data_IF_511189011305
#
_entry.id   IF_511189011305
#
_cell.length_a   1.000
_cell.length_b   1.000
_cell.length_c   1.000
_cell.angle_alpha   90.00
_cell.angle_beta   90.00
_cell.angle_gamma   90.00
#
_symmetry.space_group_name_H-M   'P 1'
#
loop_
_entity.id
_entity.type
_entity.pdbx_description
1 polymer ?
#
# COMPACT_ATOMS: atom_id res chain seq x y z
N UNK A 1 16.22 16.84 -11.79
CA UNK A 1 15.02 16.29 -10.93
C UNK A 1 15.47 16.05 -9.41
N UNK A 2 15.08 16.44 -8.45
CA UNK A 2 15.24 16.08 -7.18
C UNK A 2 13.75 15.00 -6.30
N UNK A 3 15.02 14.22 -5.89
CA UNK A 3 13.80 12.85 -5.17
C UNK A 3 14.42 12.66 -3.64
N UNK A 4 14.01 11.90 -2.94
CA UNK A 4 14.50 11.87 -1.48
C UNK A 4 15.19 10.44 -1.16
N UNK A 5 16.16 10.26 -0.23
CA UNK A 5 16.52 9.08 0.41
C UNK A 5 16.63 9.01 1.86
N UNK A 6 15.85 7.82 2.37
CA UNK A 6 15.76 7.75 4.08
C UNK A 6 16.67 6.65 4.19
N UNK A 7 16.59 6.05 5.67
CA UNK A 7 17.60 5.26 6.39
C UNK A 7 16.45 3.98 6.41
N UNK A 8 15.43 4.23 6.16
CA UNK A 8 14.20 2.82 6.22
C UNK A 8 12.75 3.41 6.28
N UNK A 9 11.68 2.13 5.63
CA UNK A 9 10.57 2.73 5.64
C UNK A 9 10.00 3.16 6.70
N UNK A 10 10.72 2.93 8.25
CA UNK A 10 10.04 3.24 9.22
C UNK A 10 10.35 4.91 9.65
N UNK A 11 11.75 5.06 9.15
CA UNK A 11 12.15 6.57 9.23
C UNK A 11 10.99 7.51 8.83
N UNK A 12 10.76 8.80 8.93
CA UNK A 12 10.12 9.91 8.48
C UNK A 12 11.09 10.75 7.89
N UNK A 13 11.88 10.67 8.42
CA UNK A 13 13.32 11.70 7.84
C UNK A 13 14.00 11.41 6.47
N UNK A 14 13.63 12.56 6.01
CA UNK A 14 13.91 12.05 4.45
C UNK A 14 14.68 13.62 4.11
N UNK A 15 15.86 13.26 3.29
CA UNK A 15 16.66 14.31 2.48
C UNK A 15 16.85 13.94 1.35
N UNK A 16 17.30 14.54 0.10
CA UNK A 16 17.39 14.84 -1.01
C UNK A 16 18.43 13.77 -1.35
N UNK A 17 18.21 13.29 -2.20
CA UNK A 17 19.15 11.59 -2.82
C UNK A 17 20.18 12.78 -3.94
N UNK A 18 21.40 12.81 -3.60
CA UNK A 18 22.27 12.95 -4.03
C UNK A 18 23.22 11.49 -4.62
N UNK A 19 23.94 12.08 -5.59
CA UNK A 19 24.82 10.88 -6.09
C UNK A 19 26.00 10.13 -4.96
N UNK A 20 26.47 10.52 -4.20
CA UNK A 20 27.44 10.31 -3.05
C UNK A 20 26.41 9.66 -2.22
N UNK A 21 25.27 10.01 -1.69
CA UNK A 21 23.87 9.24 -0.91
C UNK A 21 23.64 8.14 -1.32
N UNK A 22 23.23 7.89 -2.63
CA UNK A 22 22.78 6.82 -3.16
C UNK A 22 24.14 5.56 -3.72
N UNK A 23 25.65 5.85 -3.77
CA UNK A 23 26.42 5.00 -3.99
C UNK A 23 26.51 5.01 -2.96
N UNK A 24 26.74 5.30 -1.68
CA UNK A 24 27.06 5.06 -0.37
C UNK A 24 25.78 4.28 0.46
N UNK A 25 24.49 3.97 0.05
CA UNK A 25 23.70 3.64 0.37
C UNK A 25 23.88 1.74 -0.44
N UNK A 26 23.72 1.92 -1.73
CA UNK A 26 23.89 0.79 -2.76
C UNK A 26 25.02 -0.01 -2.27
N UNK A 27 26.25 0.38 -2.12
CA UNK A 27 27.93 -0.14 -1.64
C UNK A 27 27.52 -0.68 -0.22
N UNK A 28 26.69 0.00 0.57
CA UNK A 28 26.81 -0.52 1.95
C UNK A 28 26.95 -2.34 2.15
N UNK A 29 27.43 -2.70 3.12
CA UNK A 29 27.87 -3.95 3.55
C UNK A 29 25.90 -4.41 3.93
N UNK A 30 25.83 -3.61 5.07
CA UNK A 30 24.17 -3.54 5.55
C UNK A 30 23.00 -3.90 4.36
N UNK A 31 23.05 -3.18 3.47
CA UNK A 31 22.40 -3.49 2.51
C UNK A 31 22.66 -4.71 1.50
N UNK A 32 23.93 -4.86 1.31
CA UNK A 32 24.41 -6.11 1.16
C UNK A 32 23.59 -7.09 1.72
N UNK A 33 24.00 -7.17 3.23
CA UNK A 33 23.86 -8.46 4.46
C UNK A 33 22.03 -8.97 4.07
N UNK A 34 21.28 -7.68 4.36
CA UNK A 34 20.22 -7.79 3.90
C UNK A 34 19.18 -8.29 2.58
N UNK A 35 19.89 -8.11 2.13
CA UNK A 35 19.53 -8.40 0.35
C UNK A 35 19.81 -10.23 0.20
N UNK A 36 21.18 -10.06 0.98
CA UNK A 36 21.72 -11.77 0.81
C UNK A 36 20.44 -12.83 1.99
N UNK A 37 20.43 -12.52 2.86
CA UNK A 37 19.56 -12.57 4.26
C UNK A 37 17.83 -12.97 3.53
N UNK A 38 17.64 -12.19 2.41
CA UNK A 38 16.37 -12.33 1.58
C UNK A 38 16.11 -13.32 0.65
N UNK A 39 17.83 -13.45 -0.03
CA UNK A 39 17.82 -14.47 -1.24
C UNK A 39 17.91 -15.92 -0.41
N UNK A 40 18.54 -16.04 0.76
CA UNK A 40 18.25 -17.07 1.40
C UNK A 40 17.28 -17.72 1.72
N UNK A 41 16.64 -16.53 2.51
CA UNK A 41 14.78 -16.82 2.86
C UNK A 41 14.30 -17.62 1.58
N UNK A 42 14.69 -17.24 0.32
CA UNK A 42 13.92 -17.78 -0.94
C UNK A 42 14.41 -18.82 -1.50
N UNK A 43 15.59 -18.89 -1.27
CA UNK A 43 16.22 -20.44 -1.22
C UNK A 43 15.69 -21.53 -0.61
N UNK A 44 15.55 -21.43 0.59
CA UNK A 44 15.33 -22.15 1.54
C UNK A 44 13.45 -22.80 1.17
N UNK A 45 13.08 -21.45 1.17
CA UNK A 45 11.24 -21.42 0.53
C UNK A 45 10.93 -22.69 -0.65
N UNK A 46 11.90 -21.80 -1.11
CA UNK A 46 12.13 -22.97 -3.03
C UNK A 46 12.68 -24.71 -2.60
N UNK A 47 13.18 -24.71 -1.85
CA UNK A 47 13.88 -25.79 -1.31
C UNK A 47 12.81 -26.77 -0.32
N UNK A 48 11.85 -26.01 0.20
CA UNK A 48 10.82 -26.47 0.97
C UNK A 48 10.94 -26.46 2.49
N UNK A 49 11.57 -25.67 2.66
CA UNK A 49 12.58 -25.88 3.92
C UNK A 49 11.58 -24.69 4.94
N UNK A 50 10.96 -24.00 4.42
CA UNK A 50 10.08 -23.23 5.19
C UNK A 50 9.08 -22.53 4.19
N UNK A 51 7.98 -22.17 4.52
CA UNK A 51 6.48 -22.00 4.32
C UNK A 51 6.40 -20.71 3.45
N UNK A 52 5.34 -21.01 2.94
CA UNK A 52 5.07 -19.38 2.06
C UNK A 52 4.95 -18.46 3.42
N UNK A 53 3.94 -18.81 4.47
CA UNK A 53 3.91 -17.84 5.42
C UNK A 53 5.40 -17.23 6.34
N UNK A 54 6.23 -17.75 6.13
CA UNK A 54 7.61 -18.08 6.90
C UNK A 54 8.52 -16.93 6.37
N UNK A 55 8.18 -17.22 4.44
CA UNK A 55 9.19 -16.47 4.09
C UNK A 55 8.55 -15.11 3.89
N UNK A 56 7.16 -14.98 3.69
CA UNK A 56 6.45 -13.30 3.69
C UNK A 56 6.81 -12.95 4.96
N UNK A 57 6.60 -13.11 6.30
CA UNK A 57 7.37 -12.70 7.06
C UNK A 57 8.82 -12.15 7.11
N UNK A 58 9.64 -12.89 7.26
CA UNK A 58 10.74 -12.72 7.26
C UNK A 58 11.15 -11.93 6.11
N UNK A 59 10.83 -11.90 4.62
CA UNK A 59 11.11 -10.79 3.77
C UNK A 59 10.78 -9.58 3.69
N UNK A 60 9.26 -9.72 4.53
CA UNK A 60 8.81 -8.27 5.17
C UNK A 60 9.39 -7.70 6.22
N UNK A 61 10.06 -8.32 7.12
CA UNK A 61 10.97 -7.52 8.32
C UNK A 61 12.32 -7.72 7.74
N UNK A 62 12.46 -8.10 6.89
CA UNK A 62 14.23 -7.76 6.51
C UNK A 62 13.52 -6.66 5.62
N UNK A 63 12.62 -6.58 4.59
CA UNK A 63 12.88 -5.13 3.67
C UNK A 63 12.53 -4.20 4.55
N UNK A 64 12.15 -4.17 6.03
CA UNK A 64 12.11 -3.14 6.53
C UNK A 64 13.26 -2.21 7.33
N UNK A 65 14.44 -3.12 6.79
CA UNK A 65 15.72 -2.58 7.30
C UNK A 65 16.27 -1.79 6.59
N UNK A 66 15.97 -1.94 5.46
CA UNK A 66 16.59 -1.82 3.96
C UNK A 66 16.51 0.10 3.96
N UNK A 67 17.41 0.93 3.62
CA UNK A 67 17.31 2.14 3.70
C UNK A 67 16.25 2.29 1.84
N UNK A 68 15.80 3.51 1.61
CA UNK A 68 14.25 3.60 0.60
C UNK A 68 14.82 5.00 0.13
N UNK A 69 14.92 5.07 -1.32
CA UNK A 69 14.16 6.15 -2.20
C UNK A 69 13.08 6.87 -1.86
N UNK A 70 12.61 8.29 -2.36
CA UNK A 70 11.22 8.49 -2.62
C UNK A 70 11.42 9.13 -4.07
N UNK A 71 11.20 8.40 -5.39
CA UNK A 71 11.27 8.99 -6.45
C UNK A 71 10.58 9.82 -6.90
N UNK A 72 8.99 9.85 -6.31
CA UNK A 72 8.31 10.55 -6.58
C UNK A 72 8.00 12.15 -6.32
N UNK A 73 8.83 12.06 -5.13
CA UNK A 73 8.73 13.86 -4.29
C UNK A 73 10.14 13.71 -3.81
N UNK A 74 10.66 14.91 -3.32
CA UNK A 74 11.13 15.68 -2.15
C UNK A 74 10.20 16.15 -1.11
N UNK A 75 10.67 16.48 0.01
CA UNK A 75 9.59 16.77 1.38
C UNK A 75 9.90 18.22 1.60
N UNK A 76 9.03 19.31 1.87
CA UNK A 76 9.79 20.48 2.66
C UNK A 76 10.25 20.46 3.77
N UNK A 77 10.00 19.72 4.73
CA UNK A 77 9.91 20.00 5.85
C UNK A 77 11.17 18.86 6.44
N UNK A 78 11.78 18.10 5.48
CA UNK A 78 12.57 16.30 5.75
C UNK A 78 11.83 15.62 6.36
N UNK A 79 10.43 15.54 6.04
CA UNK A 79 9.81 14.22 6.36
C UNK A 79 8.36 14.08 5.19
N UNK A 80 8.21 12.41 5.45
CA UNK A 80 7.51 11.85 4.15
C UNK A 80 6.55 11.74 4.77
N UNK A 81 5.85 12.94 4.16
CA UNK A 81 4.20 13.24 3.97
C UNK A 81 3.66 14.00 2.92
N UNK A 82 2.15 12.98 2.59
CA UNK A 82 2.43 13.31 1.14
C UNK A 82 1.78 15.15 1.41
N UNK A 83 1.73 15.69 2.25
CA UNK A 83 1.43 17.54 2.59
C UNK A 83 2.77 18.10 2.10
N UNK A 84 3.30 17.42 2.88
CA UNK A 84 4.83 18.30 2.72
C UNK A 84 5.43 17.90 1.25
N UNK A 85 4.89 16.88 0.15
CA UNK A 85 5.74 16.27 -0.94
C UNK A 85 5.58 17.03 -2.25
N UNK A 86 6.58 17.59 -2.26
CA UNK A 86 7.34 18.51 -3.59
C UNK A 86 7.10 17.46 -4.87
N UNK A 87 6.63 17.30 -6.09
CA UNK A 87 6.71 16.48 -6.77
C UNK A 87 7.86 15.99 -7.69
N UNK A 88 8.81 15.66 -8.06
CA UNK A 88 9.99 15.11 -8.84
C UNK A 88 9.78 15.20 -10.56
N UNK A 89 8.44 14.62 -10.92
CA UNK A 89 8.72 14.45 -12.23
C UNK A 89 8.74 13.07 -12.43
N UNK A 90 9.32 12.27 -11.65
CA UNK A 90 9.50 11.09 -11.27
C UNK A 90 8.44 9.97 -11.37
N UNK A 91 8.04 8.58 -12.06
CA UNK A 91 7.31 7.62 -11.11
C UNK A 91 7.71 6.41 -11.06
N UNK A 92 7.55 5.45 -10.27
CA UNK A 92 7.97 3.95 -10.51
C UNK A 92 7.06 2.92 -11.21
N UNK A 93 7.30 2.10 -11.56
CA UNK A 93 6.89 0.87 -12.11
C UNK A 93 7.51 0.00 -11.83
N UNK A 94 6.19 -1.18 -11.19
CA UNK A 94 6.57 -2.33 -10.43
C UNK A 94 6.33 -3.62 -11.30
N UNK A 95 7.15 -4.02 -11.50
CA UNK A 95 6.98 -5.73 -12.44
C UNK A 95 6.99 -6.98 -11.66
N UNK A 96 6.23 -7.41 -10.86
CA UNK A 96 6.47 -8.56 -9.71
C UNK A 96 6.27 -9.78 -10.35
N UNK A 97 6.50 -10.91 -9.93
CA UNK A 97 6.31 -12.35 -10.23
C UNK A 97 7.16 -12.49 -11.65
N UNK A 98 8.16 -11.89 -11.91
CA UNK A 98 9.33 -12.45 -12.88
C UNK A 98 10.30 -13.45 -12.27
N UNK A 99 10.49 -14.80 -12.94
CA UNK A 99 11.20 -15.54 -12.50
C UNK A 99 12.68 -15.14 -12.81
N UNK A 100 12.86 -14.66 -14.39
CA UNK A 100 14.17 -14.13 -14.44
C UNK A 100 14.06 -12.92 -14.25
N UNK A 101 14.32 -11.42 -13.67
CA UNK A 101 14.33 -10.23 -13.56
C UNK A 101 15.05 -9.62 -14.56
N UNK A 102 16.26 -10.18 -14.82
CA UNK A 102 17.03 -9.46 -15.74
C UNK A 102 17.33 -10.23 -17.22
N UNK A 103 17.23 -11.85 -17.36
CA UNK A 103 16.85 -12.03 -18.65
C UNK A 103 15.63 -10.84 -19.15
N UNK A 104 14.82 -10.76 -17.99
CA UNK A 104 13.22 -9.97 -18.46
C UNK A 104 13.39 -8.52 -19.13
N UNK A 105 14.57 -7.74 -18.19
CA UNK A 105 14.82 -6.58 -18.87
C UNK A 105 15.85 -6.67 -19.97
N UNK A 106 16.82 -7.13 -19.98
CA UNK A 106 17.74 -7.48 -21.30
C UNK A 106 16.72 -7.47 -22.61
N UNK A 107 15.51 -8.44 -22.64
CA UNK A 107 15.02 -8.93 -23.63
C UNK A 107 14.10 -7.81 -23.81
N UNK A 108 13.35 -7.12 -23.04
CA UNK A 108 12.37 -5.91 -22.82
C UNK A 108 13.37 -4.09 -23.38
N UNK A 109 14.20 -4.18 -23.14
CA UNK A 109 14.84 -3.57 -23.19
C UNK A 109 15.54 -2.95 -24.56
N UNK A 110 15.82 -4.60 -25.17
CA UNK A 110 16.31 -4.14 -26.85
C UNK A 110 14.98 -4.58 -27.52
N UNK A 111 13.45 -4.99 -27.29
CA UNK A 111 12.78 -4.13 -27.45
C UNK A 111 11.65 -2.90 -27.65
N UNK A 112 12.36 -2.46 -26.70
CA UNK A 112 11.62 -0.29 -26.65
C UNK A 112 12.88 -0.26 -27.38
N UNK A 113 14.40 -0.54 -27.38
CA UNK A 113 14.95 0.46 -28.53
C UNK A 113 14.68 0.27 -30.10
N UNK A 114 14.13 -0.84 -30.48
CA UNK A 114 13.76 -1.13 -31.71
C UNK A 114 12.45 -0.37 -32.18
N UNK A 115 10.99 -0.78 -31.25
CA UNK A 115 9.82 0.18 -30.98
C UNK A 115 9.72 0.84 -30.62
N UNK A 116 10.18 1.51 -29.74
CA UNK A 116 9.79 2.92 -28.85
C UNK A 116 11.45 3.46 -27.96
N UNK A 117 12.03 3.66 -28.75
CA UNK A 117 13.08 4.26 -28.22
C UNK A 117 13.18 5.80 -27.15
N UNK A 118 11.71 6.70 -27.91
CA UNK A 118 11.16 7.25 -26.42
C UNK A 118 10.94 7.05 -25.60
N UNK A 119 10.62 5.78 -25.05
CA UNK A 119 9.94 4.76 -24.05
C UNK A 119 11.06 4.76 -23.07
N UNK A 120 11.80 3.97 -23.82
CA UNK A 120 13.76 3.31 -23.35
C UNK A 120 14.38 5.07 -22.77
N UNK A 121 14.41 6.21 -23.72
CA UNK A 121 15.04 7.25 -23.17
C UNK A 121 14.00 7.74 -21.90
N UNK A 122 13.04 7.41 -21.41
CA UNK A 122 12.41 8.22 -20.28
C UNK A 122 12.85 7.21 -19.24
N UNK A 123 13.11 6.30 -18.89
CA UNK A 123 13.43 5.43 -17.92
C UNK A 123 15.04 5.85 -17.49
N UNK A 124 15.39 5.69 -16.22
CA UNK A 124 16.48 6.49 -15.78
C UNK A 124 17.35 5.82 -14.91
N UNK A 125 16.16 4.20 -14.19
CA UNK A 125 16.92 3.67 -13.31
C UNK A 125 16.29 2.28 -13.39
N UNK A 126 17.00 0.93 -13.55
CA UNK A 126 16.39 -0.48 -13.58
C UNK A 126 17.00 -1.30 -12.51
N UNK A 127 16.20 -2.04 -11.42
CA UNK A 127 16.74 -2.47 -10.69
C UNK A 127 15.78 -3.79 -10.39
N UNK A 128 16.40 -4.97 -10.03
CA UNK A 128 15.94 -5.99 -9.44
C UNK A 128 15.46 -5.70 -7.78
N UNK A 129 14.14 -6.21 -7.44
CA UNK A 129 13.99 -5.98 -6.39
C UNK A 129 14.37 -7.14 -5.15
N UNK A 130 14.48 -6.21 -3.93
CA UNK A 130 14.86 -7.01 -2.96
C UNK A 130 14.63 -9.17 -2.55
N UNK A 131 13.65 -8.83 -3.54
CA UNK A 131 13.05 -10.12 -3.22
C UNK A 131 13.52 -11.13 -4.47
N UNK A 132 13.98 -10.53 -5.26
CA UNK A 132 14.56 -11.65 -6.92
C UNK A 132 13.54 -11.80 -7.57
N UNK A 133 12.15 -11.53 -7.11
CA UNK A 133 11.33 -11.67 -8.19
C UNK A 133 10.24 -11.08 -8.96
N UNK A 134 11.19 -9.49 -8.71
CA UNK A 134 10.64 -8.82 -9.80
C UNK A 134 11.52 -7.56 -10.20
N UNK A 135 11.37 -6.27 -10.68
CA UNK A 135 11.56 -5.58 -11.38
C UNK A 135 11.00 -3.97 -10.80
N UNK A 136 12.18 -3.13 -10.75
CA UNK A 136 11.60 -1.64 -10.26
C UNK A 136 12.04 -0.92 -11.22
N UNK A 137 11.26 -0.40 -12.20
CA UNK A 137 11.53 1.01 -13.08
C UNK A 137 11.51 2.46 -12.65
N UNK A 138 12.36 3.37 -12.58
CA UNK A 138 12.46 4.65 -12.39
C UNK A 138 12.68 5.30 -13.10
N UNK A 139 11.02 6.11 -13.96
CA UNK A 139 11.39 6.79 -15.19
C UNK A 139 10.75 8.11 -15.18
N UNK A 140 10.76 9.59 -16.18
CA UNK A 140 10.55 10.27 -16.40
C UNK A 140 8.86 10.45 -16.66
N UNK A 141 8.13 11.18 -15.50
CA UNK A 141 6.49 10.63 -16.55
C UNK A 141 6.29 11.39 -17.60
N UNK A 142 5.69 11.35 -18.57
CA UNK A 142 5.11 12.12 -19.53
C UNK A 142 4.32 13.36 -19.13
N UNK A 143 4.60 14.28 -19.77
CA UNK A 143 3.43 15.69 -19.25
C UNK A 143 2.41 15.96 -19.61
N UNK A 144 2.30 16.29 -18.27
CA UNK A 144 0.78 16.64 -17.65
C UNK A 144 0.07 15.03 -17.09
N UNK A 145 0.86 13.93 -17.07
CA UNK A 145 0.28 12.98 -16.33
C UNK A 145 -0.32 13.03 -15.07
N UNK A 146 -0.32 12.75 -14.08
CA UNK A 146 -0.67 12.20 -12.81
C UNK A 146 0.17 11.16 -12.70
N UNK A 147 0.25 10.12 -11.44
CA UNK A 147 1.27 9.00 -11.22
C UNK A 147 0.45 7.78 -11.90
N UNK A 148 -0.79 8.00 -11.06
CA UNK A 148 -2.09 6.63 -11.67
C UNK A 148 -1.62 6.45 -13.30
N UNK A 149 -1.57 8.09 -14.26
CA UNK A 149 -2.09 7.46 -15.59
C UNK A 149 -0.67 7.62 -16.07
N UNK A 150 0.73 7.71 -15.67
CA UNK A 150 2.08 7.37 -15.91
C UNK A 150 2.16 6.26 -15.61
N UNK A 151 1.91 5.37 -14.59
CA UNK A 151 1.90 4.02 -14.60
C UNK A 151 0.94 3.64 -15.69
N UNK A 152 -0.12 3.39 -15.96
CA UNK A 152 -1.19 3.04 -16.49
C UNK A 152 -0.05 3.18 -18.35
N UNK A 153 0.04 4.46 -18.12
CA UNK A 153 1.24 4.32 -20.04
C UNK A 153 2.29 3.56 -19.49
N UNK A 154 2.52 3.28 -18.72
CA UNK A 154 4.33 2.52 -18.75
C UNK A 154 3.85 1.30 -19.37
N UNK A 155 3.08 0.66 -18.09
CA UNK A 155 1.85 -1.18 -18.24
C UNK A 155 1.75 -1.19 -19.87
N UNK A 156 1.08 -0.11 -20.53
CA UNK A 156 1.20 0.27 -21.72
C UNK A 156 2.44 -0.26 -22.91
N UNK A 157 3.76 0.72 -22.26
CA UNK A 157 4.71 0.51 -23.54
C UNK A 157 4.63 -0.42 -22.97
N UNK A 158 4.96 -1.33 -21.71
CA UNK A 158 5.43 -2.25 -21.23
C UNK A 158 4.73 -3.69 -21.87
N UNK A 159 3.54 -3.72 -22.69
CA UNK A 159 2.67 -4.43 -22.43
C UNK A 159 2.16 -5.41 -21.36
N UNK A 160 1.98 -5.19 -20.18
CA UNK A 160 2.04 -5.95 -18.86
C UNK A 160 0.54 -5.20 -18.48
N UNK A 161 -0.55 -6.35 -18.60
CA UNK A 161 -2.04 -5.96 -18.51
C UNK A 161 -1.89 -6.16 -16.86
N UNK A 162 -1.32 -6.64 -16.02
CA UNK A 162 -1.38 -6.64 -14.63
C UNK A 162 -0.33 -6.35 -13.97
N UNK A 163 -0.44 -4.89 -13.80
CA UNK A 163 0.31 -3.36 -13.22
C UNK A 163 -0.21 -3.24 -12.04
N UNK A 164 0.32 -3.26 -11.10
CA UNK A 164 0.07 -2.55 -9.41
C UNK A 164 -0.61 -0.98 -9.65
N UNK A 165 -1.82 -1.01 -9.55
CA UNK A 165 -2.85 0.13 -9.67
C UNK A 165 -2.30 0.93 -8.34
N UNK A 166 -1.85 0.47 -7.49
CA UNK A 166 -1.89 1.01 -5.75
C UNK A 166 -0.59 2.27 -5.78
N UNK A 167 0.10 2.43 -7.04
CA UNK A 167 1.39 3.86 -6.59
C UNK A 167 -0.08 5.00 -6.98
N UNK A 168 -0.10 5.59 -5.89
CA UNK A 168 -0.92 7.19 -5.99
C UNK A 168 -0.27 7.87 -5.09
N UNK A 169 0.56 7.44 -4.15
CA UNK A 169 1.38 7.87 -3.03
C UNK A 169 2.82 8.93 -3.59
N UNK A 170 2.55 10.45 -3.30
CA UNK A 170 4.11 10.62 -3.70
C UNK A 170 4.85 10.79 -2.63
N UNK A 171 4.62 9.94 -1.11
CA UNK A 171 5.37 9.32 -0.05
C UNK A 171 5.58 8.28 -0.04
N UNK A 172 5.27 7.52 -1.64
CA UNK A 172 5.51 6.14 -1.61
C UNK A 172 7.38 5.85 -1.88
N UNK A 173 7.54 4.87 -1.29
CA UNK A 173 9.15 4.37 -0.53
C UNK A 173 9.51 3.26 -1.96
N UNK A 174 10.84 3.45 -2.74
CA UNK A 174 11.66 2.53 -3.63
C UNK A 174 12.39 1.91 -1.93
N UNK A 175 12.62 0.39 -1.93
CA UNK A 175 14.01 0.03 -1.49
C UNK A 175 15.28 0.24 -1.99
N UNK A 176 16.21 0.57 -1.56
CA UNK A 176 17.47 0.39 -2.26
C UNK A 176 17.95 -1.05 -2.41
N UNK A 177 18.43 -1.22 -3.35
CA UNK A 177 19.68 -2.58 -3.45
C UNK A 177 20.80 -2.42 -3.64
N UNK A 178 21.34 -3.63 -3.59
CA UNK A 178 22.93 -3.44 -3.58
C UNK A 178 23.39 -3.07 -5.16
N UNK A 179 24.57 -2.48 -5.55
CA UNK A 179 25.04 -2.07 -6.77
C UNK A 179 24.73 -3.07 -8.10
N UNK A 180 25.05 -4.48 -7.30
CA UNK A 180 24.80 -5.15 -8.41
C UNK A 180 23.52 -6.09 -8.98
N UNK A 181 22.31 -5.39 -8.34
CA UNK A 181 21.03 -5.75 -8.46
C UNK A 181 20.49 -4.57 -9.60
N UNK A 182 21.37 -3.53 -9.83
CA UNK A 182 21.31 -2.38 -10.67
C UNK A 182 21.60 -2.97 -12.09
N UNK A 183 20.42 -2.88 -12.90
CA UNK A 183 20.88 -3.59 -14.11
C UNK A 183 20.43 -2.41 -15.07
N UNK A 184 20.23 -1.21 -15.41
CA UNK A 184 20.58 -0.16 -15.50
C UNK A 184 20.30 1.33 -15.37
N UNK A 185 21.27 2.11 -15.41
CA UNK A 185 21.03 3.69 -14.64
C UNK A 185 21.50 4.59 -15.43
N UNK A 186 20.80 5.60 -15.45
CA UNK A 186 21.00 7.17 -16.19
C UNK A 186 21.68 8.14 -15.14
N UNK A 187 22.90 8.39 -14.64
CA UNK A 187 23.77 8.93 -13.23
C UNK A 187 23.30 10.43 -13.97
N UNK A 188 23.34 11.26 -15.26
CA UNK A 188 23.45 12.33 -15.65
C UNK A 188 22.25 12.65 -15.26
N UNK A 189 21.30 12.10 -15.84
CA UNK A 189 19.88 12.53 -15.80
C UNK A 189 18.88 12.21 -14.60
N UNK A 190 19.31 11.42 -13.80
CA UNK A 190 18.69 10.71 -12.53
C UNK A 190 18.83 12.39 -11.46
N UNK A 191 20.09 12.74 -11.38
CA UNK A 191 20.81 13.28 -10.89
C UNK A 191 20.82 14.38 -11.36
N UNK A 192 20.22 15.01 -12.55
CA UNK A 192 20.48 16.87 -13.07
C UNK A 192 19.80 17.86 -11.66
N UNK A 193 20.47 18.31 -11.62
CA UNK A 193 19.73 19.67 -10.91
C UNK A 193 18.65 20.19 -11.60
N UNK A 194 17.88 20.30 -10.50
CA UNK A 194 16.68 21.13 -11.78
C UNK A 194 17.02 22.83 -11.79
N UNK A 195 17.87 23.30 -12.30
CA UNK A 195 17.97 24.88 -12.69
C UNK A 195 16.80 25.19 -11.88
N UNK A 196 17.12 25.92 -10.31
CA UNK A 196 16.18 26.94 -9.75
C UNK A 196 16.30 27.98 -10.92
N UNK A 197 14.96 28.80 -11.12
CA UNK A 197 15.27 30.05 -11.78
C UNK A 197 15.96 30.82 -10.50
N UNK A 198 17.10 31.36 -10.82
CA UNK A 198 17.21 32.43 -9.69
C UNK A 198 16.64 33.72 -9.88
N UNK A 199 16.44 33.65 -8.29
CA UNK A 199 15.32 34.99 -7.67
C UNK A 199 16.09 36.29 -8.33
N UNK A 200 15.01 36.67 -9.41
CA UNK A 200 15.40 38.06 -9.79
C UNK A 200 14.19 38.44 -9.80
N UNK A 201 13.73 39.19 -9.14
CA UNK A 201 12.46 40.34 -8.98
C UNK A 201 11.62 40.11 -8.28
N UNK A 202 11.60 40.59 -7.04
CA UNK A 202 10.49 40.99 -6.37
C UNK A 202 9.67 42.33 -6.83
N UNK A 203 7.91 41.66 -7.00
CA UNK A 203 7.17 42.72 -7.45
C UNK A 203 5.85 42.02 -7.27
N UNK A 204 4.89 42.33 -6.04
CA UNK A 204 3.82 42.11 -5.69
C UNK A 204 2.97 43.03 -6.47
N UNK A 205 1.50 42.87 -5.78
CA UNK A 205 0.73 42.17 -6.40
C UNK A 205 -0.23 42.44 -7.39
N UNK A 206 -0.80 41.89 -8.09
CA UNK A 206 -2.37 41.92 -8.28
C UNK A 206 -3.58 40.90 -8.10
N UNK A 207 -4.25 41.18 -7.37
CA UNK A 207 -5.42 40.76 -7.54
C UNK A 207 -6.62 40.05 -8.53
N UNK A 208 -6.93 39.66 -8.48
CA UNK A 208 -8.35 39.41 -9.73
C UNK A 208 -8.63 37.78 -9.44
N UNK A 209 -9.71 37.74 -9.02
CA UNK A 209 -11.10 37.86 -8.48
C UNK A 209 -11.50 37.10 -10.43
N UNK A 210 -12.70 36.12 -10.15
CA UNK A 210 -13.56 35.38 -10.85
C UNK A 210 -12.92 34.63 -12.23
N UNK A 211 -13.89 33.45 -12.49
CA UNK A 211 -15.20 33.57 -12.03
C UNK A 211 -15.88 31.73 -12.73
N UNK A 212 -16.50 31.43 -11.63
CA UNK A 212 -17.85 30.09 -11.87
C UNK A 212 -18.20 30.14 -13.38
N UNK A 213 -18.06 29.34 -13.93
CA UNK A 213 -18.81 28.81 -15.39
C UNK A 213 -19.34 27.49 -14.81
N UNK A 214 -20.37 27.13 -14.51
CA UNK A 214 -21.21 26.27 -14.63
C UNK A 214 -21.56 25.64 -16.30
N UNK A 215 -21.12 24.91 -16.72
CA UNK A 215 -21.41 24.04 -17.91
C UNK A 215 -22.84 23.00 -17.16
N UNK A 216 -24.00 23.22 -17.28
CA UNK A 216 -25.16 22.49 -17.12
C UNK A 216 -24.94 21.64 -18.51
N UNK A 217 -24.56 20.36 -18.49
CA UNK A 217 -25.30 19.37 -20.07
C UNK A 217 -26.60 19.10 -19.55
N UNK A 218 -27.49 19.08 -20.45
CA UNK A 218 -29.00 18.90 -19.90
C UNK A 218 -28.71 17.32 -20.73
N UNK A 219 -29.70 16.49 -20.52
CA UNK A 219 -30.72 15.59 -20.58
C UNK A 219 -30.81 14.89 -22.12
N UNK A 220 -30.31 13.49 -22.28
CA UNK A 220 -31.26 12.91 -23.26
C UNK A 220 -32.01 11.52 -22.58
N UNK A 221 -33.16 11.89 -22.61
CA UNK A 221 -34.15 10.59 -22.19
C UNK A 221 -33.81 9.90 -23.44
N UNK A 222 -33.94 8.40 -23.58
CA UNK A 222 -34.94 7.21 -24.13
C UNK A 222 -35.47 6.55 -22.86
N UNK A 223 -36.90 6.87 -23.47
CA UNK A 223 -38.01 5.75 -22.36
C UNK A 223 -37.75 4.76 -23.47
N UNK A 224 -37.63 3.58 -23.00
CA UNK A 224 -38.72 2.04 -22.89
C UNK A 224 -39.17 1.58 -22.62
N UNK A 225 -40.11 1.99 -22.26
CA UNK A 225 -41.40 1.02 -21.69
C UNK A 225 -41.78 -0.50 -21.97
N UNK A 226 -41.89 -1.52 -21.04
CA UNK A 226 -42.45 -2.28 -20.92
C UNK A 226 -42.51 -3.33 -19.54
N UNK A 227 -43.71 -2.80 -19.18
CA UNK A 227 -44.13 -3.13 -17.95
C UNK A 227 -44.82 -4.89 -18.10
N UNK A 228 -44.78 -5.59 -17.40
CA UNK A 228 -45.78 -7.05 -16.77
C UNK A 228 -45.41 -6.85 -15.82
N UNK A 229 -46.28 -6.47 -14.76
CA UNK A 229 -46.87 -6.68 -13.51
C UNK A 229 -46.71 -8.77 -13.33
N UNK A 230 -46.13 -9.15 -12.24
CA UNK A 230 -46.64 -10.21 -11.91
C UNK A 230 -46.27 -10.39 -10.38
N UNK A 231 -47.46 -9.78 -9.35
CA UNK A 231 -47.31 -10.59 -8.07
C UNK A 231 -46.84 -11.74 -7.79
N UNK A 232 -45.89 -12.39 -6.96
CA UNK A 232 -46.09 -13.32 -6.20
C UNK A 232 -45.33 -12.90 -4.93
N UNK A 233 -45.99 -13.04 -4.06
CA UNK A 233 -45.76 -13.30 -2.55
C UNK A 233 -44.95 -14.49 -2.29
N UNK A 234 -43.67 -14.49 -2.20
CA UNK A 234 -42.55 -15.67 -1.64
C UNK A 234 -42.70 -15.04 -0.61
N UNK A 235 -42.16 -15.79 0.60
CA UNK A 235 -41.82 -15.91 1.66
C UNK A 235 -40.36 -16.14 1.52
N UNK A 236 -39.79 -14.57 1.66
CA UNK A 236 -38.34 -14.76 1.97
C UNK A 236 -37.83 -15.85 2.86
N UNK A 237 -36.95 -16.36 2.58
CA UNK A 237 -36.34 -17.63 3.11
C UNK A 237 -35.10 -16.49 4.08
N UNK A 238 -35.04 -16.17 4.65
CA UNK A 238 -34.26 -15.02 5.63
C UNK A 238 -32.44 -16.20 5.28
N UNK A 239 -32.10 -16.22 4.74
CA UNK A 239 -30.57 -16.40 4.34
C UNK A 239 -29.70 -16.27 5.84
N UNK A 240 -29.44 -17.13 6.61
CA UNK A 240 -28.97 -16.35 8.14
C UNK A 240 -27.06 -16.33 6.71
N UNK A 241 -27.09 -15.28 6.80
CA UNK A 241 -25.44 -15.42 6.75
C UNK A 241 -24.39 -15.38 7.83
N UNK A 242 -23.25 -15.76 7.54
CA UNK A 242 -22.00 -15.74 8.59
C UNK A 242 -21.85 -14.00 9.61
N UNK A 243 -21.98 -14.16 10.60
CA UNK A 243 -22.13 -12.97 11.39
C UNK A 243 -20.65 -12.27 11.78
N UNK A 244 -19.42 -13.11 11.16
CA UNK A 244 -17.98 -12.83 10.83
C UNK A 244 -17.04 -13.15 10.35
N UNK A 245 -15.99 -12.38 10.07
CA UNK A 245 -15.50 -13.24 8.67
C UNK A 245 -13.87 -13.26 9.80
N UNK A 246 -13.47 -14.28 9.64
CA UNK A 246 -12.21 -14.94 10.47
C UNK A 246 -12.32 -14.80 11.94
N UNK A 247 -13.18 -14.73 12.04
CA UNK A 247 -14.10 -14.58 14.09
C UNK A 247 -13.97 -13.15 14.49
N UNK A 248 -13.94 -11.86 13.37
CA UNK A 248 -14.18 -10.69 13.50
C UNK A 248 -15.73 -10.34 12.93
N UNK A 249 -16.16 -9.25 13.72
CA UNK A 249 -17.54 -8.98 13.31
C UNK A 249 -17.33 -8.46 12.60
N UNK A 250 -18.27 -8.59 11.47
CA UNK A 250 -18.39 -7.58 10.22
C UNK A 250 -18.56 -6.26 10.09
N UNK A 251 -19.47 -5.64 11.20
CA UNK A 251 -19.49 -4.35 12.21
C UNK A 251 -17.78 -3.55 12.21
N UNK A 252 -17.05 -4.16 13.56
CA UNK A 252 -15.62 -3.68 13.08
C UNK A 252 -15.13 -3.51 12.00
N UNK A 253 -14.77 -4.42 11.06
CA UNK A 253 -14.12 -4.35 9.81
C UNK A 253 -14.71 -3.10 9.26
N UNK A 254 -16.16 -3.23 8.80
CA UNK A 254 -16.56 -2.13 8.38
C UNK A 254 -16.39 -0.74 8.92
N UNK A 255 -16.72 -0.49 10.40
CA UNK A 255 -16.10 0.63 10.74
C UNK A 255 -14.55 1.30 10.84
N UNK A 256 -13.71 -0.18 10.94
CA UNK A 256 -11.91 0.24 10.13
C UNK A 256 -11.82 0.66 8.85
N UNK A 257 -13.08 -0.37 7.80
CA UNK A 257 -13.17 0.11 6.09
C UNK A 257 -13.40 1.85 6.54
N UNK A 258 -14.57 2.12 6.65
CA UNK A 258 -14.95 3.59 7.02
C UNK A 258 -13.55 4.99 7.31
N UNK A 259 -13.04 4.57 8.75
CA UNK A 259 -11.79 5.23 9.27
C UNK A 259 -11.05 5.62 7.88
N UNK A 260 -10.51 4.57 7.32
CA UNK A 260 -9.17 4.31 6.65
C UNK A 260 -9.80 4.60 5.14
N UNK A 261 -10.77 5.57 4.68
CA UNK A 261 -11.85 5.92 3.88
C UNK A 261 -11.73 7.40 4.06
N UNK A 262 -11.37 7.94 4.77
CA UNK A 262 -11.09 9.09 5.39
C UNK A 262 -12.55 9.81 6.80
N UNK A 263 -13.13 8.78 6.94
CA UNK A 263 -13.97 8.93 7.67
C UNK A 263 -15.88 9.08 7.83
N UNK A 264 -16.85 9.62 8.15
CA UNK A 264 -18.22 9.33 7.56
C UNK A 264 -18.36 9.97 6.28
N UNK A 265 -19.30 9.24 5.30
CA UNK A 265 -18.98 10.45 4.03
C UNK A 265 -20.08 11.96 4.56
N UNK A 266 -19.88 13.27 3.94
CA UNK A 266 -20.94 14.02 3.46
C UNK A 266 -22.09 14.17 3.23
N UNK A 267 -22.92 14.78 3.07
CA UNK A 267 -24.07 15.08 2.36
C UNK A 267 -23.80 14.94 1.38
N UNK A 268 -24.05 14.36 -0.04
CA UNK A 268 -24.49 14.75 -1.73
C UNK A 268 -23.06 13.49 -1.56
N UNK A 269 -22.11 13.05 -0.96
CA UNK A 269 -21.32 11.78 -1.49
C UNK A 269 -21.55 10.57 -0.47
N UNK A 270 -22.75 10.51 -0.15
CA UNK A 270 -22.83 9.09 0.62
C UNK A 270 -23.22 8.01 -0.20
N UNK A 271 -23.90 8.10 -1.60
CA UNK A 271 -23.82 6.76 -2.88
C UNK A 271 -22.87 6.46 -3.33
N UNK A 272 -21.73 7.54 -3.57
CA UNK A 272 -20.89 7.09 -3.85
C UNK A 272 -19.13 6.72 -2.75
N UNK A 273 -19.55 6.71 -1.55
CA UNK A 273 -18.95 5.87 -0.87
C UNK A 273 -19.76 5.11 -0.25
N UNK A 274 -20.99 4.29 -0.29
CA UNK A 274 -21.53 3.01 -0.05
C UNK A 274 -21.71 2.54 -1.46
N UNK A 275 -20.88 2.64 -2.64
CA UNK A 275 -20.40 2.17 -4.19
C UNK A 275 -19.11 1.93 -3.72
N UNK A 276 -18.80 2.69 -2.87
CA UNK A 276 -16.77 2.56 -2.87
C UNK A 276 -16.66 1.46 -1.59
N UNK A 277 -17.81 1.37 -0.41
CA UNK A 277 -17.47 0.54 0.46
C UNK A 277 -18.15 -1.04 -0.26
N UNK A 278 -19.17 -0.83 -0.67
CA UNK A 278 -19.50 -2.00 -1.21
C UNK A 278 -18.40 -3.04 -2.21
N UNK A 279 -17.88 -2.27 -2.73
CA UNK A 279 -16.55 -3.33 -3.58
C UNK A 279 -15.73 -3.48 -2.77
N UNK A 280 -15.55 -2.93 -1.72
CA UNK A 280 -14.51 -4.05 -0.90
C UNK A 280 -15.42 -4.82 -0.15
N UNK A 281 -16.69 -4.79 0.30
CA UNK A 281 -17.13 -5.65 1.30
C UNK A 281 -17.71 -7.51 0.25
N UNK A 282 -17.54 -6.65 -0.68
CA UNK A 282 -17.53 -8.06 -1.97
C UNK A 282 -16.37 -9.16 -1.92
N UNK A 283 -15.44 -8.78 -1.24
CA UNK A 283 -13.96 -10.07 -0.89
C UNK A 283 -14.06 -10.32 0.26
N UNK A 284 -15.43 -10.10 1.45
CA UNK A 284 -15.65 -10.99 2.44
C UNK A 284 -16.73 -11.26 2.29
N UNK A 285 -17.65 -11.50 1.55
CA UNK A 285 -19.27 -11.46 1.33
C UNK A 285 -19.43 -12.45 0.33
N UNK A 286 -18.44 -12.92 -0.46
CA UNK A 286 -18.43 -13.92 -1.26
C UNK A 286 -19.27 -13.24 -2.51
N UNK A 287 -19.07 -12.22 -2.98
CA UNK A 287 -20.20 -11.68 -3.90
C UNK A 287 -21.27 -11.21 -3.96
N UNK A 288 -21.63 -11.20 -2.41
CA UNK A 288 -22.92 -11.57 -2.26
C UNK A 288 -23.99 -10.35 -2.03
N UNK A 289 -24.30 -10.17 -3.07
CA UNK A 289 -24.94 -8.97 -2.35
C UNK A 289 -26.22 -8.36 -1.41
N UNK A 290 -26.82 -9.76 -1.30
CA UNK A 290 -28.12 -9.84 -0.40
C UNK A 290 -27.19 -9.81 1.57
N UNK A 291 -25.80 -10.47 1.38
CA UNK A 291 -25.23 -10.26 2.15
C UNK A 291 -25.10 -8.81 2.48
N UNK A 292 -23.96 -8.33 1.66
CA UNK A 292 -23.72 -7.34 1.39
C UNK A 292 -24.87 -5.91 2.16
N UNK A 293 -25.72 -5.89 1.81
CA UNK A 293 -27.03 -5.18 2.14
C UNK A 293 -27.29 -5.44 3.51
N UNK A 294 -26.91 -6.37 4.39
CA UNK A 294 -26.54 -7.01 5.42
C UNK A 294 -25.85 -6.09 6.13
N UNK A 295 -24.58 -6.44 6.02
CA UNK A 295 -23.75 -5.41 6.96
C UNK A 295 -23.46 -3.82 6.53
N UNK A 296 -24.00 -3.55 5.56
CA UNK A 296 -23.49 -2.17 5.07
C UNK A 296 -24.15 -1.60 5.85
N UNK A 297 -23.23 0.22 6.30
CA UNK A 297 -24.38 1.00 6.90
C UNK A 297 -24.41 1.92 5.62
N UNK A 298 -26.23 2.46 6.01
CA UNK A 298 -26.32 3.71 5.12
C UNK A 298 -26.43 5.16 4.75
N UNK A 299 -25.39 5.29 6.09
CA UNK A 299 -25.11 6.76 6.49
C UNK A 299 -26.08 7.81 6.28
N UNK A 300 -27.61 7.23 6.64
CA UNK A 300 -28.70 7.91 6.29
C UNK A 300 -29.59 8.19 4.96
N UNK A 301 -28.98 7.71 3.93
CA UNK A 301 -29.26 7.38 3.02
C UNK A 301 -30.55 6.26 2.78
N UNK A 302 -31.63 6.55 2.11
CA UNK A 302 -32.78 5.89 2.17
C UNK A 302 -32.32 4.39 1.28
N UNK A 303 -32.66 2.91 2.50
CA UNK A 303 -32.31 2.09 2.21
C UNK A 303 -32.49 1.25 1.02
N UNK A 304 -33.39 1.89 -0.25
CA UNK A 304 -33.76 1.33 -1.78
C UNK A 304 -32.58 1.80 -2.38
N UNK A 305 -32.24 3.13 -2.08
CA UNK A 305 -31.14 3.73 -2.89
C UNK A 305 -29.91 3.32 -2.83
N UNK A 306 -29.30 3.14 -1.35
CA UNK A 306 -28.16 2.22 -0.84
C UNK A 306 -28.02 0.71 -1.29
N UNK A 307 -29.69 0.17 -1.37
CA UNK A 307 -29.56 -1.12 -1.95
C UNK A 307 -29.19 -1.01 -3.22
N UNK A 308 -29.85 -0.49 -3.86
CA UNK A 308 -29.24 -0.17 -5.61
C UNK A 308 -28.06 -0.06 -6.00
N UNK A 309 -27.26 0.68 -4.98
CA UNK A 309 -25.88 1.25 -5.11
C UNK A 309 -24.99 -0.24 -4.91
N UNK A 310 -25.97 -1.00 -3.59
CA UNK A 310 -24.68 -2.42 -3.46
C UNK A 310 -24.99 -3.27 -4.55
N UNK A 311 -26.15 -3.25 -5.56
CA UNK A 311 -26.60 -4.05 -6.42
C UNK A 311 -25.72 -3.86 -7.85
N UNK A 312 -25.65 -2.30 -7.69
CA UNK A 312 -24.59 -1.84 -9.28
C UNK A 312 -22.67 -2.49 -8.60
N UNK A 313 -22.39 -2.10 -7.37
CA UNK A 313 -21.16 -2.48 -7.32
C UNK A 313 -20.92 -3.80 -7.34
N UNK A 314 -21.90 -4.68 -7.51
CA UNK A 314 -21.56 -6.30 -7.42
C UNK A 314 -21.90 -6.72 -9.22
N UNK A 315 -22.34 -5.52 -10.18
CA UNK A 315 -22.08 -5.81 -11.43
C UNK A 315 -21.16 -5.73 -12.21
N UNK A 316 -19.81 -5.04 -11.02
CA UNK A 316 -18.68 -5.11 -11.44
C UNK A 316 -18.03 -6.02 -11.74
N UNK A 317 -16.85 -5.81 -12.76
CA UNK A 317 -15.88 -6.71 -12.79
C UNK A 317 -14.79 -7.27 -11.61
N UNK A 318 -14.61 -8.36 -11.10
CA UNK A 318 -14.31 -7.74 -9.51
C UNK A 318 -12.60 -8.56 -10.06
N UNK A 319 -11.60 -8.23 -9.09
CA UNK A 319 -10.10 -8.66 -9.18
C UNK A 319 -10.26 -9.93 -8.08
N UNK A 320 -9.61 -11.46 -8.58
CA UNK A 320 -9.26 -11.94 -7.57
C UNK A 320 -8.69 -11.79 -6.44
N UNK A 321 -8.03 -10.71 -6.16
CA UNK A 321 -7.01 -10.56 -5.19
C UNK A 321 -7.37 -9.46 -4.23
N UNK A 322 -7.48 -9.78 -3.20
CA UNK A 322 -8.43 -8.68 -2.50
C UNK A 322 -7.63 -7.41 -2.00
N UNK A 323 -8.26 -6.28 -1.96
CA UNK A 323 -7.38 -5.03 -1.83
C UNK A 323 -6.49 -4.86 -0.34
N UNK A 324 -5.82 -3.93 -0.76
CA UNK A 324 -4.62 -3.93 0.47
C UNK A 324 -5.35 -3.19 1.48
N UNK A 325 -6.58 -2.23 1.21
CA UNK A 325 -7.30 -1.75 2.52
C UNK A 325 -8.09 -2.66 2.77
N UNK A 326 -8.67 -3.27 2.42
CA UNK A 326 -9.53 -5.03 3.37
C UNK A 326 -8.76 -5.66 4.04
N UNK A 327 -7.46 -5.97 3.93
CA UNK A 327 -6.86 -6.48 4.46
C UNK A 327 -5.98 -5.38 5.95
N UNK A 328 -5.90 -4.57 5.19
CA UNK A 328 -5.33 -3.36 6.53
C UNK A 328 -5.95 -3.40 7.56
N UNK A 329 -7.55 -3.50 6.70
CA UNK A 329 -8.69 -3.36 8.14
C UNK A 329 -9.50 -4.33 9.22
N UNK A 330 -8.78 -5.74 8.62
CA UNK A 330 -8.67 -6.93 8.90
C UNK A 330 -7.80 -7.00 9.99
N UNK A 331 -6.45 -6.82 9.82
CA UNK A 331 -5.07 -6.30 10.65
C UNK A 331 -5.16 -5.68 11.64
N UNK A 332 -5.82 -4.55 11.40
CA UNK A 332 -6.63 -3.52 12.63
C UNK A 332 -7.16 -4.21 13.64
N UNK A 333 -8.09 -4.86 12.82
CA UNK A 333 -8.93 -5.48 13.77
C UNK A 333 -8.30 -6.44 14.60
N UNK A 334 -7.76 -7.45 14.04
CA UNK A 334 -6.81 -8.17 15.04
C UNK A 334 -6.54 -7.65 16.20
N UNK A 335 -5.61 -6.99 15.66
CA UNK A 335 -4.38 -6.41 16.86
C UNK A 335 -5.23 -5.47 17.55
N UNK A 336 -6.18 -4.81 17.68
CA UNK A 336 -7.32 -4.19 18.41
C UNK A 336 -7.79 -5.62 19.31
N UNK A 337 -8.28 -6.68 18.76
CA UNK A 337 -8.64 -7.68 19.48
C UNK A 337 -7.60 -8.80 20.52
N UNK A 338 -6.46 -8.52 19.83
CA UNK A 338 -5.05 -8.92 20.42
C UNK A 338 -4.74 -7.64 21.77
N UNK A 339 -4.91 -6.45 21.75
CA UNK A 339 -4.46 -5.83 22.70
C UNK A 339 -6.06 -5.97 23.67
N UNK A 340 -7.02 -6.07 23.16
CA UNK A 340 -8.49 -6.08 24.16
C UNK A 340 -8.28 -7.73 24.78
N UNK A 341 -7.62 -8.42 24.04
CA UNK A 341 -7.28 -9.77 25.09
C UNK A 341 -6.35 -9.85 25.71
N UNK A 342 -5.49 -9.12 25.64
CA UNK A 342 -3.74 -8.71 26.33
C UNK A 342 -4.74 -7.32 28.15
N UNK A 343 -5.65 -7.22 27.61
CA UNK A 343 -6.62 -6.35 28.66
C UNK A 343 -7.31 -7.13 29.87
N UNK A 344 -7.81 -8.36 29.02
CA UNK A 344 -8.44 -9.05 29.82
C UNK A 344 -7.45 -10.14 30.72
N UNK A 345 -6.03 -10.01 30.44
CA UNK A 345 -5.24 -10.60 31.79
C UNK A 345 -5.39 -10.27 33.00
N UNK A 346 -5.97 -10.36 33.65
CA UNK A 346 -5.96 -9.76 35.15
C UNK A 346 -4.49 -9.59 35.53
N UNK A 347 -4.27 -8.07 35.50
CA UNK A 347 -3.53 -7.43 35.94
C UNK A 347 -2.47 -8.11 37.88
N UNK A 348 -3.34 -8.24 38.53
CA UNK A 348 -3.56 -8.98 39.49
C UNK A 348 -2.26 -10.54 39.08
N UNK A 349 -2.73 -11.18 38.24
CA UNK A 349 -2.07 -12.13 37.90
C UNK A 349 -0.46 -12.18 37.62
N UNK A 350 0.07 -10.95 36.90
CA UNK A 350 1.10 -11.26 36.42
C UNK A 350 1.47 -9.85 37.03
N UNK A 351 1.62 -9.16 37.55
CA UNK A 351 1.63 -7.73 38.59
C UNK A 351 1.68 -6.43 37.13
N UNK A 352 2.33 -5.44 37.62
CA UNK A 352 3.06 -4.51 36.90
C UNK A 352 4.66 -4.69 36.90
N UNK A 353 5.06 -4.67 35.21
CA UNK A 353 6.01 -4.77 34.81
C UNK A 353 7.03 -4.04 35.39
N UNK A 354 6.61 -2.67 35.63
CA UNK A 354 7.45 -1.78 36.45
C UNK A 354 7.25 -1.67 37.87
N UNK A 355 6.65 -2.74 38.53
CA UNK A 355 6.73 -2.71 40.04
C UNK A 355 7.51 -3.89 40.20
N UNK A 356 9.07 -3.74 41.16
CA UNK A 356 10.32 -4.50 41.51
C UNK A 356 9.54 -5.59 42.45
N UNK A 357 8.68 -4.96 43.45
CA UNK A 357 7.63 -6.48 43.81
C UNK A 357 6.81 -7.07 42.75
N UNK A 358 7.15 -6.98 41.51
CA UNK A 358 5.83 -7.69 40.89
C UNK A 358 6.39 -9.06 40.30
N UNK A 359 5.70 -9.90 40.08
CA UNK A 359 6.23 -10.93 39.83
C UNK A 359 6.96 -11.40 38.93
N UNK A 360 7.15 -10.16 37.26
CA UNK A 360 7.92 -10.34 36.81
C UNK A 360 9.49 -10.14 37.48
N UNK A 361 9.69 -9.67 38.59
CA UNK A 361 10.89 -9.90 39.31
C UNK A 361 11.60 -10.67 39.88
N UNK A 362 10.50 -11.88 39.85
CA UNK A 362 10.75 -13.30 40.65
C UNK A 362 10.71 -14.37 39.77
N UNK A 363 11.93 -14.46 39.28
CA UNK A 363 12.22 -15.53 38.25
C UNK A 363 11.97 -17.11 38.43
N UNK A 364 12.14 -16.97 39.65
CA UNK A 364 12.30 -18.14 39.71
C UNK A 364 10.93 -18.96 39.75
N UNK A 365 9.78 -17.95 40.00
CA UNK A 365 8.35 -18.54 40.29
C UNK A 365 7.39 -18.07 39.26
N UNK A 366 8.24 -17.95 38.14
CA UNK A 366 7.56 -18.31 36.81
C UNK A 366 6.74 -19.40 36.63
N UNK A 367 5.63 -19.25 36.34
CA UNK A 367 4.51 -19.93 35.82
C UNK A 367 5.22 -20.83 34.67
N UNK A 368 4.50 -22.31 35.21
CA UNK A 368 4.77 -23.68 33.73
C UNK A 368 4.02 -23.06 32.42
N UNK A 369 3.13 -22.49 32.67
CA UNK A 369 2.46 -22.12 31.44
C UNK A 369 2.94 -20.90 30.72
N UNK A 370 3.98 -20.27 30.83
CA UNK A 370 4.86 -19.26 30.30
C UNK A 370 5.11 -19.99 28.63
N UNK A 371 5.41 -19.28 27.39
CA UNK A 371 6.02 -19.69 26.27
C UNK A 371 7.35 -19.80 26.87
N UNK A 372 7.78 -20.83 26.27
CA UNK A 372 8.77 -21.68 26.29
C UNK A 372 10.41 -20.66 25.80
N UNK A 373 9.86 -19.32 24.90
CA UNK A 373 10.83 -18.49 24.68
C UNK A 373 10.62 -17.13 25.37
N UNK A 374 9.40 -16.66 26.04
CA UNK A 374 9.58 -15.68 27.16
C UNK A 374 10.37 -16.20 28.32
N UNK A 375 10.33 -17.83 28.73
CA UNK A 375 11.26 -17.99 29.65
C UNK A 375 13.04 -17.87 29.38
N UNK A 376 13.33 -18.12 28.09
CA UNK A 376 14.43 -18.18 27.43
C UNK A 376 15.13 -17.01 27.73
N UNK A 377 14.19 -15.81 27.12
CA UNK A 377 14.78 -14.57 27.18
C UNK A 377 14.99 -13.71 28.46
N UNK A 378 13.55 -14.01 29.25
CA UNK A 378 14.72 -13.55 31.18
C UNK A 378 15.25 -14.31 31.50
N UNK A 379 15.61 -15.69 31.31
CA UNK A 379 16.89 -16.44 32.06
C UNK A 379 17.77 -15.77 31.45
N UNK A 380 18.37 -14.96 30.22
CA UNK A 380 19.57 -14.66 29.62
C UNK A 380 19.68 -12.93 29.62
N UNK A 381 18.40 -12.42 30.52
CA UNK A 381 18.89 -11.07 31.14
C UNK A 381 19.88 -10.79 32.38
N UNK A 382 21.01 -10.03 32.19
CA UNK A 382 21.53 -10.23 33.59
C UNK A 382 20.71 -9.31 34.39
N UNK A 383 20.46 -9.73 35.64
CA UNK A 383 20.59 -8.70 36.30
C UNK A 383 21.23 -7.86 37.25
N UNK A 384 21.66 -6.58 36.60
CA UNK A 384 22.18 -5.49 36.84
C UNK A 384 21.22 -4.83 38.46
N UNK A 385 22.24 -5.68 39.39
CA UNK A 385 21.99 -5.11 41.20
C UNK A 385 22.37 -3.89 40.99
#
# INVERSE_FOLDING_TARGET
MAFGISQSVRSREVQVCTPELFHQATKSSRVKDVCAQIEDALERKRRGEIGQEDYDTMKTRLKSLLPILTPHATFRNGRRLNADAIPSGLSIYDKDHIADPTGWWKAKSEELRVKNPQVLARILLVHVTPSLEGLRLVFVMPEGMNLAEAQKWMSLQLGDEEYDVCVKDLARPSFIVPEEYILFIDEARLFAEVETPSDADDAAPHANTHENTNHDCADDHHLCNHGVDQDHGGEEKQQDFAQKYDGIPYEAITSKLVELLGGEPQHGSRNSFIFTLSCYLRYLCDDNATWIKQVIPTFGEEKKRAFTTVDSACQRKQSHRMPMIVRKAISLCQEERARGKAADYDADEFGDILNPDSYFYRIHEMPQKLPRLIRLLVSKTPVIY
#
